data_IF_405187015776
#
_entry.id   IF_405187015776
#
_cell.length_a   1.000
_cell.length_b   1.000
_cell.length_c   1.000
_cell.angle_alpha   90.00
_cell.angle_beta   90.00
_cell.angle_gamma   90.00
#
_symmetry.space_group_name_H-M   'P 1'
#
loop_
_entity.id
_entity.type
_entity.pdbx_description
1 polymer ?
#
# COMPACT_ATOMS: atom_id res chain seq x y z
N UNK A 1 4.50 -5.23 12.68
CA UNK A 1 3.26 -4.87 12.15
C UNK A 1 2.48 -6.27 11.88
N UNK A 2 3.37 -7.18 10.72
CA UNK A 2 2.73 -8.41 10.10
C UNK A 2 2.35 -9.36 11.99
N UNK A 3 3.18 -9.35 12.72
CA UNK A 3 2.93 -9.96 13.89
C UNK A 3 1.88 -8.98 14.75
N UNK A 4 1.69 -7.89 14.89
CA UNK A 4 0.75 -7.17 15.69
C UNK A 4 -0.67 -7.64 14.82
N UNK A 5 -0.92 -7.44 13.85
CA UNK A 5 -1.77 -8.03 12.10
C UNK A 5 -2.07 -9.19 12.83
N UNK A 6 -1.50 -10.33 12.81
CA UNK A 6 -1.92 -11.60 13.15
C UNK A 6 -2.67 -12.20 14.46
N UNK A 7 -2.62 -10.88 15.42
CA UNK A 7 -3.22 -11.19 16.89
C UNK A 7 -4.20 -10.41 17.09
N UNK A 8 -4.59 -9.61 16.12
CA UNK A 8 -5.51 -8.27 16.30
C UNK A 8 -5.68 -7.78 15.13
N UNK A 9 -7.32 -7.55 14.94
CA UNK A 9 -7.99 -7.01 13.65
C UNK A 9 -7.55 -5.41 13.08
N UNK A 10 -6.77 -4.51 13.97
CA UNK A 10 -5.93 -3.28 13.96
C UNK A 10 -5.10 -2.54 14.88
N UNK A 11 -4.30 -2.02 14.32
CA UNK A 11 -2.93 -1.70 14.93
C UNK A 11 -3.19 -1.68 16.63
N UNK A 12 -4.42 -1.04 17.34
CA UNK A 12 -4.69 -0.91 18.54
C UNK A 12 -5.64 -1.92 19.17
N UNK A 13 -6.00 -2.62 18.32
CA UNK A 13 -6.91 -3.71 18.92
C UNK A 13 -8.13 -3.90 17.82
N UNK A 14 -9.46 -3.74 18.18
CA UNK A 14 -10.65 -4.06 17.59
C UNK A 14 -11.14 -2.90 16.72
N UNK A 15 -10.94 -1.89 17.23
CA UNK A 15 -11.74 -0.58 16.50
C UNK A 15 -10.36 0.31 15.91
N UNK A 16 -10.73 0.38 14.48
CA UNK A 16 -9.92 1.41 13.74
C UNK A 16 -9.91 2.59 14.11
N UNK A 17 -8.21 3.11 14.35
CA UNK A 17 -8.22 4.21 14.93
C UNK A 17 -7.43 4.84 13.75
N UNK A 18 -7.05 6.59 13.93
CA UNK A 18 -5.95 7.19 13.02
C UNK A 18 -4.52 6.30 12.96
N UNK A 19 -4.11 5.80 13.36
CA UNK A 19 -3.04 5.24 13.24
C UNK A 19 -2.53 4.02 11.84
N UNK A 20 -4.11 2.98 12.06
CA UNK A 20 -4.58 2.56 10.69
C UNK A 20 -4.13 3.27 9.16
N UNK A 21 -5.17 4.68 9.52
CA UNK A 21 -5.22 5.25 8.24
C UNK A 21 -3.72 5.91 7.61
N UNK A 22 -3.19 6.22 9.21
CA UNK A 22 -1.44 6.62 8.58
C UNK A 22 -0.72 6.09 8.11
N UNK A 23 -1.17 4.33 8.67
CA UNK A 23 -0.48 3.41 8.11
C UNK A 23 -0.87 3.24 6.83
N UNK A 24 -1.93 3.14 6.73
CA UNK A 24 -2.73 2.78 5.49
C UNK A 24 -1.95 3.47 3.98
N UNK A 25 -2.06 4.89 4.20
CA UNK A 25 -1.12 5.79 3.00
C UNK A 25 0.27 5.41 3.01
N UNK A 26 0.65 4.51 3.69
CA UNK A 26 2.18 4.49 3.32
C UNK A 26 1.87 2.90 2.63
N UNK A 27 1.11 1.98 3.24
CA UNK A 27 1.50 0.97 2.69
C UNK A 27 0.61 0.51 1.19
N UNK A 28 -0.44 1.55 0.92
CA UNK A 28 -0.88 1.53 -0.34
C UNK A 28 -0.30 2.47 -1.84
N UNK A 29 1.20 2.43 -1.16
CA UNK A 29 2.03 3.30 -1.88
C UNK A 29 3.19 2.47 -2.18
N UNK A 30 3.41 1.55 -1.20
CA UNK A 30 4.69 0.52 -0.69
C UNK A 30 4.78 -0.07 -2.10
N UNK A 31 3.81 -1.49 -2.91
CA UNK A 31 3.83 -1.56 -3.95
C UNK A 31 4.22 -1.49 -5.61
N UNK A 32 3.44 -0.10 -5.15
CA UNK A 32 3.39 0.43 -6.85
C UNK A 32 4.65 1.57 -6.70
N UNK A 33 5.30 1.58 -5.73
CA UNK A 33 6.38 2.95 -5.99
C UNK A 33 7.53 2.85 -5.18
N UNK A 34 7.34 2.18 -3.58
CA UNK A 34 8.69 2.25 -3.08
C UNK A 34 9.67 0.98 -2.89
N UNK A 35 8.54 -0.09 -3.23
CA UNK A 35 9.55 -1.43 -3.86
C UNK A 35 10.37 -1.13 -4.91
N UNK A 36 9.92 -0.28 -5.98
CA UNK A 36 11.04 0.02 -6.93
C UNK A 36 11.62 0.87 -6.95
N UNK A 37 10.75 2.53 -6.90
CA UNK A 37 11.34 3.45 -6.75
C UNK A 37 12.35 3.90 -5.68
N UNK A 38 12.03 3.58 -4.33
CA UNK A 38 12.96 3.26 -2.94
C UNK A 38 13.58 2.24 -2.89
N UNK A 39 13.70 1.39 -3.82
CA UNK A 39 14.34 0.03 -3.45
C UNK A 39 14.01 0.04 -2.02
N UNK A 40 13.05 -0.38 -1.24
CA UNK A 40 12.78 -1.03 -0.31
C UNK A 40 11.90 -2.54 -0.70
N UNK A 41 12.93 -3.49 -1.47
CA UNK A 41 12.38 -4.42 -2.10
C UNK A 41 12.90 -5.95 -1.72
N UNK A 42 13.44 -5.96 -0.17
CA UNK A 42 13.57 -7.16 0.71
C UNK A 42 11.98 -8.10 0.46
N UNK A 43 10.96 -7.63 0.56
CA UNK A 43 9.64 -8.06 0.33
C UNK A 43 8.51 -6.78 0.35
N UNK A 44 7.28 -7.70 -0.77
CA UNK A 44 6.55 -6.38 -1.19
C UNK A 44 5.39 -6.76 -0.12
N UNK A 45 4.70 -6.02 0.58
CA UNK A 45 3.04 -5.81 0.44
C UNK A 45 1.85 -7.10 0.83
N UNK A 46 2.19 -7.50 -0.82
CA UNK A 46 1.50 -8.63 -1.23
C UNK A 46 1.94 -9.91 -0.52
N UNK A 47 3.16 -10.22 -0.50
CA UNK A 47 3.75 -11.57 0.41
C UNK A 47 3.59 -11.51 1.62
N UNK A 48 2.91 -10.44 2.33
CA UNK A 48 3.07 -10.47 3.90
C UNK A 48 0.86 -10.71 4.25
N UNK A 49 0.86 -11.77 4.19
CA UNK A 49 -0.77 -12.43 4.54
C UNK A 49 -1.28 -10.90 5.41
N UNK A 50 -1.34 -10.87 6.57
CA UNK A 50 -1.80 -10.20 7.56
C UNK A 50 -1.60 -8.51 7.35
N UNK A 51 -1.01 -7.84 6.67
CA UNK A 51 -0.79 -6.68 5.92
C UNK A 51 -1.54 -6.35 4.98
N UNK A 52 -1.62 -7.38 4.17
CA UNK A 52 -1.83 -7.31 2.94
C UNK A 52 -3.83 -7.75 3.15
N UNK A 53 -4.13 -8.61 3.23
CA UNK A 53 -5.36 -8.49 4.06
C UNK A 53 -6.28 -7.07 4.82
N UNK A 54 -5.03 -6.80 5.69
CA UNK A 54 -5.46 -5.40 6.37
C UNK A 54 -5.07 -4.05 5.20
N UNK A 55 -4.65 -4.54 4.69
CA UNK A 55 -4.31 -3.02 3.71
C UNK A 55 -5.77 -3.53 2.81
N UNK A 56 -6.22 -4.21 1.98
CA UNK A 56 -7.34 -4.60 1.46
C UNK A 56 -8.46 -4.21 2.20
N UNK A 57 -8.99 -5.02 3.20
CA UNK A 57 -9.79 -4.20 4.67
C UNK A 57 -10.43 -2.78 4.33
N UNK A 58 -8.69 -1.91 4.85
CA UNK A 58 -8.95 -0.40 4.56
C UNK A 58 -9.36 0.22 3.31
N UNK A 59 -8.61 -0.80 2.52
CA UNK A 59 -8.70 -0.15 1.08
C UNK A 59 -10.52 -0.33 0.52
N UNK A 60 -11.02 -1.20 0.93
CA UNK A 60 -12.87 -1.81 0.51
C UNK A 60 -13.40 -1.21 1.73
N UNK A 61 -13.42 -0.38 2.62
CA UNK A 61 -14.46 0.87 3.75
C UNK A 61 -15.14 1.73 2.63
N UNK A 62 -15.76 1.60 2.93
CA UNK A 62 -16.96 2.53 1.51
C UNK A 62 -15.89 3.92 1.21
N UNK A 63 -16.20 4.14 0.15
CA UNK A 63 -15.30 5.59 -0.01
C UNK A 63 -13.68 5.69 -0.07
N UNK A 64 -13.38 4.79 0.61
CA UNK A 64 -11.73 4.87 0.44
C UNK A 64 -11.37 5.05 -0.89
N UNK A 65 -11.47 3.42 -1.56
CA UNK A 65 -11.69 3.53 -3.15
C UNK A 65 -10.81 4.70 -3.78
N UNK A 66 -12.16 5.40 -3.61
CA UNK A 66 -12.17 6.45 -4.80
C UNK A 66 -10.90 7.80 -4.19
N UNK A 67 -10.66 7.64 -3.33
CA UNK A 67 -9.60 8.41 -2.16
C UNK A 67 -8.26 8.10 -3.40
N UNK A 68 -7.73 6.71 -3.83
CA UNK A 68 -6.88 6.29 -4.30
C UNK A 68 -6.05 6.16 -5.40
N UNK A 69 -5.55 7.44 -6.20
CA UNK A 69 -5.69 7.34 -7.91
C UNK A 69 -4.25 6.95 -7.98
N UNK A 70 -3.67 5.88 -8.54
CA UNK A 70 -2.49 5.10 -8.77
C UNK A 70 -1.70 5.69 -9.86
N UNK A 71 -2.26 6.56 -11.15
CA UNK A 71 -1.76 7.27 -12.31
C UNK A 71 -1.25 7.74 -11.07
N UNK A 72 -2.01 9.41 -10.26
CA UNK A 72 -1.54 10.32 -9.76
C UNK A 72 0.00 9.68 -8.40
N UNK A 73 -0.56 8.93 -8.09
CA UNK A 73 0.71 8.21 -7.14
C UNK A 73 2.01 8.25 -8.15
N UNK A 74 1.97 6.96 -8.89
CA UNK A 74 3.07 6.94 -10.07
C UNK A 74 3.69 7.98 -10.69
N UNK A 75 2.58 8.32 -11.37
CA UNK A 75 3.38 10.31 -11.72
C UNK A 75 4.60 10.76 -11.16
N UNK A 76 3.57 10.92 -9.72
CA UNK A 76 4.44 11.89 -8.72
C UNK A 76 5.82 11.55 -8.76
N UNK A 77 5.80 10.47 -8.14
CA UNK A 77 6.85 9.73 -7.55
C UNK A 77 8.26 9.30 -8.72
N UNK A 78 7.48 8.56 -9.92
CA UNK A 78 9.00 8.30 -10.64
C UNK A 78 9.06 9.36 -11.82
N UNK A 79 8.26 10.44 -12.31
CA UNK A 79 8.09 11.77 -12.78
C UNK A 79 9.29 12.64 -11.99
N UNK A 80 8.54 12.73 -10.61
CA UNK A 80 9.40 14.27 -10.39
C UNK A 80 10.56 14.45 -9.31
N UNK A 81 11.05 12.55 -8.96
CA UNK A 81 12.46 12.79 -8.23
C UNK A 81 13.43 12.34 -9.56
N UNK A 82 13.68 13.30 -10.53
CA UNK A 82 14.67 13.04 -11.42
C UNK A 82 16.17 12.83 -10.78
N UNK A 83 16.88 13.05 -9.56
CA UNK A 83 17.38 12.84 -8.84
C UNK A 83 17.61 11.55 -8.41
N UNK A 84 16.30 10.34 -8.77
CA UNK A 84 16.67 8.85 -8.02
C UNK A 84 16.01 8.59 -9.61
N UNK A 85 15.13 9.32 -10.37
CA UNK A 85 14.92 8.33 -11.51
C UNK A 85 15.55 9.43 -12.90
N UNK A 86 16.54 9.43 -13.58
CA UNK A 86 16.53 10.59 -14.60
C UNK A 86 16.00 10.52 -15.83
N UNK A 87 15.27 9.09 -15.64
CA UNK A 87 14.90 9.29 -17.33
C UNK A 87 13.05 9.64 -17.24
N UNK A 88 12.46 9.59 -15.86
CA UNK A 88 10.82 9.89 -15.91
C UNK A 88 10.63 8.57 -16.26
N UNK A 89 10.60 7.65 -15.92
CA UNK A 89 9.89 6.59 -16.79
C UNK A 89 9.32 5.42 -15.46
N UNK A 90 7.69 5.55 -15.55
CA UNK A 90 6.80 4.71 -15.46
C UNK A 90 6.99 3.45 -15.47
N UNK A 91 6.64 2.88 -14.37
CA UNK A 91 6.71 1.14 -14.45
C UNK A 91 5.11 0.48 -14.38
N UNK A 92 4.87 -0.29 -15.82
CA UNK A 92 3.83 -0.31 -15.57
C UNK A 92 2.88 -1.02 -14.75
N UNK A 93 4.41 -2.38 -14.08
CA UNK A 93 3.40 -3.15 -13.12
C UNK A 93 3.14 -2.17 -11.49
N UNK A 94 3.73 -2.89 -10.61
CA UNK A 94 3.35 -4.46 -10.18
C UNK A 94 1.30 -4.47 -10.68
N UNK A 95 0.95 -5.29 -11.32
CA UNK A 95 -0.36 -5.87 -11.26
C UNK A 95 -0.93 -6.43 -9.90
N UNK A 96 -1.75 -5.40 -9.17
CA UNK A 96 -2.38 -6.01 -7.92
C UNK A 96 -4.29 -5.38 -7.56
N UNK A 97 -4.47 -6.34 -7.16
CA UNK A 97 -6.01 -6.16 -7.33
C UNK A 97 -6.47 -6.10 -5.75
N UNK A 98 -6.54 -5.15 -5.37
CA UNK A 98 -6.93 -4.46 -4.18
C UNK A 98 -8.25 -4.36 -3.48
N UNK A 99 -9.18 -5.18 -4.61
CA UNK A 99 -10.37 -5.81 -4.40
C UNK A 99 -10.91 -7.16 -4.25
N UNK A 100 -9.98 -7.80 -4.19
CA UNK A 100 -9.80 -9.44 -3.84
C UNK A 100 -10.08 -9.35 -2.43
N UNK A 101 -11.55 -10.54 -1.88
CA UNK A 101 -11.74 -10.44 -0.58
C UNK A 101 -10.79 -10.98 0.35
N UNK A 102 -10.96 -10.31 1.38
CA UNK A 102 -10.15 -10.56 2.53
C UNK A 102 -10.72 -11.10 3.78
N UNK A 103 -10.09 -11.60 4.39
CA UNK A 103 -10.64 -12.63 5.43
C UNK A 103 -10.23 -12.04 7.01
N UNK A 104 -10.77 -11.02 6.69
CA UNK A 104 -10.62 -9.92 8.29
C UNK A 104 -12.09 -9.31 8.94
#
# INVERSE_FOLDING_TARGET
>A
MEEILSKQRYLTGEQITEADWRLFTTLVRFDPVYVGHFKCNLRRIVDYPNLWNYLRELYQTPGVAETVNFLHIKGHYYESHKTINPTGVVPLGPEINFMEPHNR
#
